data_IF_712414327640
#
_entry.id   IF_712414327640
#
_cell.length_a   1.000
_cell.length_b   1.000
_cell.length_c   1.000
_cell.angle_alpha   90.00
_cell.angle_beta   90.00
_cell.angle_gamma   90.00
#
_symmetry.space_group_name_H-M   'P 1'
#
loop_
_entity.id
_entity.type
_entity.pdbx_description
1 polymer ?
#
# COMPACT_ATOMS: atom_id res chain seq x y z
N UNK A 1 10.48 5.65 -26.61
CA UNK A 1 11.88 4.37 -25.94
C UNK A 1 12.37 3.29 -26.82
N UNK A 2 13.33 3.45 -27.41
CA UNK A 2 13.99 2.03 -28.43
C UNK A 2 13.49 0.90 -27.55
N UNK A 3 12.56 0.10 -28.52
CA UNK A 3 12.09 -1.02 -28.34
C UNK A 3 13.26 -2.48 -29.22
N UNK A 4 14.33 -1.69 -29.38
CA UNK A 4 14.98 -2.29 -30.57
C UNK A 4 16.25 -3.75 -29.58
N UNK A 5 15.76 -4.86 -29.78
CA UNK A 5 16.67 -5.50 -29.19
C UNK A 5 18.44 -5.52 -29.88
N UNK A 6 19.19 -5.48 -28.73
CA UNK A 6 20.66 -5.13 -28.96
C UNK A 6 21.28 -6.37 -29.80
N UNK A 7 21.82 -5.73 -30.78
CA UNK A 7 22.24 -6.64 -31.56
C UNK A 7 23.90 -6.99 -30.91
N UNK A 8 24.29 -8.06 -30.42
CA UNK A 8 25.27 -8.49 -29.72
C UNK A 8 27.26 -8.00 -30.35
N UNK A 9 27.62 -7.19 -30.85
CA UNK A 9 28.57 -6.66 -31.28
C UNK A 9 29.23 -5.28 -30.54
N UNK A 10 28.44 -4.64 -29.52
CA UNK A 10 28.40 -4.16 -28.43
C UNK A 10 29.44 -4.40 -27.55
N UNK A 11 30.58 -3.39 -27.33
CA UNK A 11 31.61 -3.08 -26.03
C UNK A 11 30.15 -2.06 -24.94
N UNK A 12 30.71 -2.50 -23.50
CA UNK A 12 29.98 -1.65 -22.88
C UNK A 12 30.54 -0.62 -22.40
N UNK A 13 29.71 0.30 -23.15
CA UNK A 13 30.57 2.25 -23.03
C UNK A 13 29.67 2.59 -22.12
N UNK A 14 30.55 3.05 -20.90
CA UNK A 14 30.31 3.49 -19.79
C UNK A 14 30.53 5.32 -19.61
N UNK A 15 29.36 6.03 -19.71
CA UNK A 15 29.64 7.38 -19.73
C UNK A 15 30.00 8.06 -18.21
N UNK A 16 30.96 8.51 -17.88
CA UNK A 16 31.51 9.35 -16.91
C UNK A 16 31.17 10.54 -16.28
N UNK A 17 30.51 11.40 -17.51
CA UNK A 17 30.09 12.79 -17.10
C UNK A 17 29.49 13.11 -16.00
N UNK A 18 29.90 13.50 -14.61
CA UNK A 18 28.73 13.92 -13.85
C UNK A 18 27.30 14.40 -14.21
N UNK A 19 25.98 14.26 -13.06
CA UNK A 19 25.41 15.08 -13.84
C UNK A 19 25.28 16.95 -13.35
N UNK A 20 24.62 17.39 -14.30
CA UNK A 20 24.89 19.26 -13.94
C UNK A 20 24.86 19.78 -12.34
N UNK A 21 25.59 20.86 -12.40
CA UNK A 21 24.87 21.23 -11.11
C UNK A 21 23.56 22.20 -10.42
N UNK A 22 23.08 22.37 -11.55
CA UNK A 22 21.61 22.83 -11.57
C UNK A 22 20.78 21.73 -10.58
N UNK A 23 20.89 20.36 -11.26
CA UNK A 23 20.24 19.33 -10.73
C UNK A 23 20.26 18.66 -9.65
N UNK A 24 19.72 18.81 -7.73
CA UNK A 24 20.20 18.18 -6.86
C UNK A 24 20.25 16.63 -7.11
N UNK A 25 21.30 16.49 -6.62
CA UNK A 25 21.81 14.68 -6.11
C UNK A 25 20.81 13.99 -5.34
N UNK A 26 19.96 13.44 -5.80
CA UNK A 26 19.36 12.41 -5.02
C UNK A 26 19.76 11.19 -4.53
N UNK A 27 19.75 10.42 -3.70
CA UNK A 27 19.76 8.95 -3.34
C UNK A 27 19.07 8.25 -3.74
N UNK A 28 19.78 7.02 -4.83
CA UNK A 28 18.85 5.78 -5.13
C UNK A 28 18.71 5.14 -4.17
N UNK A 29 17.68 4.14 -5.23
CA UNK A 29 16.98 3.06 -4.27
C UNK A 29 17.77 2.06 -3.83
N UNK A 30 18.83 1.52 -4.53
CA UNK A 30 20.02 0.64 -4.44
C UNK A 30 19.55 -0.86 -3.54
N UNK A 31 18.42 -1.49 -4.15
CA UNK A 31 17.53 -2.56 -4.29
C UNK A 31 17.54 -2.98 -5.42
N UNK A 32 17.68 -4.71 -5.05
CA UNK A 32 17.84 -5.47 -6.55
C UNK A 32 15.96 -5.41 -6.53
N UNK A 33 16.31 -6.79 -7.68
CA UNK A 33 14.92 -7.10 -8.69
C UNK A 33 13.64 -7.24 -7.60
N UNK A 34 14.04 -8.59 -6.81
CA UNK A 34 13.40 -9.32 -5.58
C UNK A 34 12.99 -8.54 -4.76
N UNK A 35 13.71 -7.89 -3.92
CA UNK A 35 13.15 -6.55 -2.89
C UNK A 35 12.44 -6.00 -3.12
N UNK A 36 12.23 -5.27 -4.20
CA UNK A 36 11.59 -4.15 -5.16
C UNK A 36 10.34 -4.86 -5.33
N UNK A 37 10.44 -6.05 -5.93
CA UNK A 37 9.01 -6.83 -6.40
C UNK A 37 8.32 -7.24 -5.13
N UNK A 38 8.84 -7.77 -4.14
CA UNK A 38 8.35 -7.86 -2.61
C UNK A 38 7.38 -6.79 -1.94
N UNK A 39 8.11 -5.24 -1.99
CA UNK A 39 7.77 -4.41 -1.45
C UNK A 39 6.63 -3.30 -2.34
N UNK A 40 6.47 -3.97 -3.81
CA UNK A 40 5.80 -3.12 -4.91
C UNK A 40 4.53 -2.55 -4.56
N UNK A 41 3.71 -3.42 -3.49
CA UNK A 41 1.79 -3.38 -3.13
C UNK A 41 2.41 -2.29 -2.29
N UNK A 42 2.95 -2.46 -0.97
CA UNK A 42 3.53 -1.04 -0.31
C UNK A 42 4.18 0.38 -0.59
N UNK A 43 4.98 0.04 -1.93
CA UNK A 43 5.42 1.43 -2.60
C UNK A 43 4.10 2.27 -3.31
N UNK A 44 3.38 1.26 -3.68
CA UNK A 44 1.92 1.33 -4.58
C UNK A 44 1.40 2.56 -3.46
N UNK A 45 0.64 1.91 -2.06
CA UNK A 45 -0.12 2.19 -1.40
C UNK A 45 0.00 3.86 -0.84
N UNK A 46 1.64 3.74 -0.61
CA UNK A 46 1.87 4.74 0.23
C UNK A 46 2.11 6.12 -1.20
N UNK A 47 2.94 5.72 -2.34
CA UNK A 47 3.50 6.37 -3.13
C UNK A 47 2.69 6.61 -4.08
N UNK A 48 1.41 6.10 -4.09
CA UNK A 48 -0.05 6.36 -5.46
C UNK A 48 0.26 7.99 -6.05
N UNK A 49 0.21 8.93 -4.91
CA UNK A 49 -0.47 10.32 -6.11
C UNK A 49 0.85 10.96 -6.33
N UNK A 50 2.49 10.30 -6.18
CA UNK A 50 3.48 10.91 -6.59
C UNK A 50 3.93 10.01 -7.79
N UNK A 51 3.43 8.71 -7.58
CA UNK A 51 3.46 7.86 -9.11
C UNK A 51 2.56 8.31 -10.31
N UNK A 52 1.51 8.50 -9.63
CA UNK A 52 0.38 9.67 -10.91
C UNK A 52 0.54 10.83 -10.80
N UNK A 53 0.99 11.68 -10.14
CA UNK A 53 1.66 13.08 -11.03
C UNK A 53 3.23 13.14 -11.93
N UNK A 54 3.57 11.83 -11.50
CA UNK A 54 5.05 11.54 -12.71
C UNK A 54 4.65 11.25 -13.98
N UNK A 55 3.73 10.55 -13.94
CA UNK A 55 2.89 10.13 -15.21
C UNK A 55 2.51 10.63 -15.79
N UNK A 56 1.36 11.81 -15.31
CA UNK A 56 0.35 12.80 -15.63
C UNK A 56 1.14 13.74 -16.05
N UNK A 57 2.35 14.00 -15.25
CA UNK A 57 3.57 15.16 -16.00
C UNK A 57 4.47 14.61 -17.11
N UNK A 58 4.76 13.56 -17.57
CA UNK A 58 4.95 12.44 -18.41
C UNK A 58 4.33 12.97 -19.77
N UNK A 59 3.27 11.93 -19.48
CA UNK A 59 1.71 12.68 -21.03
C UNK A 59 1.45 13.70 -20.97
N UNK A 60 1.60 14.75 -20.34
CA UNK A 60 1.42 16.32 -20.82
C UNK A 60 2.87 17.29 -21.32
N UNK A 61 3.64 16.66 -21.01
CA UNK A 61 4.93 16.88 -21.73
C UNK A 61 5.27 16.33 -23.09
N UNK A 62 4.74 15.90 -23.93
CA UNK A 62 5.19 15.74 -24.93
C UNK A 62 6.17 15.56 -25.87
N UNK A 63 7.47 14.82 -25.60
CA UNK A 63 8.94 14.66 -25.94
C UNK A 63 9.62 15.32 -24.78
N UNK A 64 9.31 16.07 -23.98
CA UNK A 64 10.49 16.94 -22.99
C UNK A 64 10.26 16.17 -21.18
N UNK A 65 9.07 15.59 -20.99
CA UNK A 65 8.82 14.45 -19.80
C UNK A 65 10.14 14.14 -19.25
N UNK A 66 11.53 14.19 -19.77
CA UNK A 66 12.36 13.33 -19.06
C UNK A 66 13.54 14.43 -18.59
N UNK A 67 13.43 15.66 -18.67
CA UNK A 67 14.23 17.18 -18.68
C UNK A 67 12.80 18.00 -17.18
N UNK A 68 11.59 17.92 -17.99
CA UNK A 68 10.76 18.40 -17.22
C UNK A 68 10.03 17.85 -15.57
N UNK A 69 9.85 16.96 -16.12
CA UNK A 69 9.63 15.84 -14.46
C UNK A 69 10.53 15.60 -13.84
N UNK A 70 11.57 16.16 -13.96
CA UNK A 70 12.70 15.50 -12.99
C UNK A 70 12.39 15.51 -11.27
N UNK A 71 11.65 16.51 -10.79
CA UNK A 71 11.34 17.22 -9.78
C UNK A 71 10.48 16.14 -9.08
N UNK A 72 9.09 15.86 -10.31
CA UNK A 72 8.26 14.43 -9.63
C UNK A 72 9.07 13.08 -9.72
N UNK A 73 9.86 13.21 -11.02
CA UNK A 73 11.06 12.05 -10.27
C UNK A 73 11.70 11.65 -8.65
N UNK A 74 12.36 12.77 -8.32
CA UNK A 74 13.10 13.28 -7.24
C UNK A 74 12.22 12.72 -6.61
N UNK A 75 10.62 12.86 -6.09
CA UNK A 75 9.89 12.64 -5.32
C UNK A 75 9.63 11.42 -5.08
N UNK A 76 9.13 10.79 -6.29
CA UNK A 76 8.81 9.29 -6.38
C UNK A 76 10.07 8.29 -5.66
N UNK A 77 11.42 8.51 -6.06
CA UNK A 77 12.11 7.89 -5.33
C UNK A 77 12.80 7.81 -4.35
N UNK A 78 12.33 9.48 -3.59
CA UNK A 78 12.34 9.59 -2.34
C UNK A 78 11.61 8.79 -0.67
N UNK A 79 9.72 8.67 -1.78
CA UNK A 79 8.84 8.12 -1.13
C UNK A 79 9.51 6.50 -1.68
N UNK A 80 9.80 6.39 -1.81
CA UNK A 80 10.18 4.51 -2.32
C UNK A 80 11.60 4.56 -1.27
N UNK A 81 12.06 5.25 -1.24
CA UNK A 81 13.78 5.01 -0.15
C UNK A 81 13.00 5.08 1.20
N UNK A 82 12.05 5.43 1.39
CA UNK A 82 11.13 5.97 2.76
C UNK A 82 10.81 4.34 2.95
N UNK A 83 9.99 3.88 2.12
CA UNK A 83 9.13 2.83 2.61
C UNK A 83 9.94 1.37 3.05
N UNK A 84 11.22 1.47 1.93
CA UNK A 84 12.63 0.63 2.04
C UNK A 84 12.63 0.47 3.30
N UNK A 85 13.51 2.25 3.87
CA UNK A 85 13.81 2.00 5.40
C UNK A 85 13.00 1.43 6.42
N UNK A 86 11.63 2.11 6.21
CA UNK A 86 10.67 1.75 7.43
C UNK A 86 10.56 -0.14 7.29
N UNK A 87 10.24 -0.68 6.54
CA UNK A 87 10.49 -2.07 5.86
C UNK A 87 11.81 -2.73 7.15
N UNK A 88 13.17 -2.38 6.66
CA UNK A 88 14.24 -2.68 6.94
C UNK A 88 14.41 -2.09 8.51
N UNK A 89 13.80 -1.30 9.34
CA UNK A 89 13.44 -0.87 10.69
C UNK A 89 12.60 -1.76 11.13
N UNK A 90 11.44 -2.22 10.81
CA UNK A 90 10.62 -3.23 11.80
C UNK A 90 10.34 -4.68 10.91
N UNK A 91 10.50 -5.25 9.78
CA UNK A 91 9.88 -6.23 9.14
C UNK A 91 11.25 -6.87 8.41
N UNK A 92 12.58 -6.69 9.00
CA UNK A 92 13.07 -7.15 8.24
C UNK A 92 13.34 -8.63 7.70
N UNK A 93 13.19 -9.31 9.33
CA UNK A 93 13.25 -10.84 8.98
C UNK A 93 12.39 -11.46 8.14
N UNK A 94 10.86 -11.01 8.06
CA UNK A 94 9.62 -11.31 7.33
C UNK A 94 9.91 -10.78 5.64
N UNK A 95 10.26 -9.77 5.48
CA UNK A 95 11.20 -9.52 4.47
C UNK A 95 11.94 -9.83 3.97
N UNK A 96 13.05 -10.38 4.66
CA UNK A 96 14.24 -11.46 3.56
C UNK A 96 13.58 -12.78 3.59
N UNK A 97 12.83 -13.05 4.34
CA UNK A 97 12.36 -14.61 3.95
C UNK A 97 11.56 -14.68 2.81
N UNK A 98 11.00 -13.66 2.51
CA UNK A 98 10.23 -13.56 1.17
C UNK A 98 10.94 -13.58 -0.05
N UNK A 99 11.38 -12.05 0.00
CA UNK A 99 11.92 -12.06 -1.03
C UNK A 99 13.37 -13.01 -1.91
N UNK A 100 14.02 -13.70 -0.39
CA UNK A 100 14.81 -15.05 -0.79
C UNK A 100 13.73 -15.79 -1.52
N UNK A 101 12.83 -15.74 -1.29
CA UNK A 101 11.75 -17.10 -1.63
C UNK A 101 11.64 -16.85 -3.11
N UNK A 102 10.87 -15.45 -3.48
CA UNK A 102 10.95 -14.88 -4.62
C UNK A 102 12.48 -15.31 -5.91
N UNK A 103 13.29 -14.61 -5.08
CA UNK A 103 14.56 -15.27 -6.05
C UNK A 103 14.60 -16.30 -6.80
N UNK A 104 14.48 -17.60 -5.79
CA UNK A 104 14.83 -18.95 -6.19
C UNK A 104 13.75 -19.17 -7.28
N UNK A 105 12.83 -18.69 -7.72
CA UNK A 105 11.82 -18.84 -8.07
C UNK A 105 11.15 -18.27 -9.14
N UNK A 106 12.00 -17.63 -10.08
CA UNK A 106 12.24 -16.81 -11.05
C UNK A 106 10.96 -15.58 -10.89
N UNK A 107 11.11 -15.32 -9.71
CA UNK A 107 9.89 -14.15 -9.68
C UNK A 107 8.23 -14.80 -9.28
N UNK A 108 8.09 -15.42 -9.33
CA UNK A 108 6.68 -15.86 -9.73
C UNK A 108 6.19 -15.66 -8.23
N UNK A 109 5.17 -14.63 -7.93
CA UNK A 109 4.76 -14.03 -6.71
C UNK A 109 3.99 -15.60 -6.01
N UNK A 110 2.72 -16.07 -6.92
CA UNK A 110 2.44 -17.28 -6.26
C UNK A 110 3.14 -18.57 -5.63
N UNK A 111 4.25 -18.76 -6.07
CA UNK A 111 5.02 -20.11 -5.18
C UNK A 111 5.40 -19.38 -3.75
N UNK A 112 5.71 -18.06 -3.38
CA UNK A 112 5.77 -17.80 -1.89
C UNK A 112 5.28 -16.77 -1.04
N UNK A 113 3.95 -17.47 -1.28
CA UNK A 113 2.23 -16.44 -0.23
C UNK A 113 2.59 -16.82 1.58
N UNK A 114 3.02 -18.06 1.60
CA UNK A 114 3.47 -18.33 3.35
C UNK A 114 4.12 -17.16 4.04
N UNK A 115 5.77 -16.76 3.65
CA UNK A 115 6.10 -15.66 3.91
C UNK A 115 5.64 -14.44 3.21
N UNK A 116 4.59 -14.12 2.35
CA UNK A 116 4.17 -13.13 2.03
C UNK A 116 2.97 -12.63 2.94
N UNK A 117 2.20 -13.71 4.07
CA UNK A 117 1.37 -13.78 4.49
C UNK A 117 1.99 -12.93 6.00
N UNK A 118 3.16 -13.33 6.39
CA UNK A 118 3.50 -12.91 7.41
C UNK A 118 4.27 -11.64 7.19
N UNK A 119 5.17 -11.56 6.24
CA UNK A 119 5.23 -9.88 5.96
C UNK A 119 3.90 -8.90 6.14
N UNK A 120 2.38 -9.28 5.31
CA UNK A 120 2.12 -8.37 5.06
C UNK A 120 0.87 -8.18 6.57
N UNK A 121 1.35 -9.33 7.49
CA UNK A 121 1.09 -9.12 8.73
C UNK A 121 1.71 -7.48 9.42
N UNK A 122 2.71 -8.51 9.66
CA UNK A 122 4.16 -7.15 10.20
C UNK A 122 4.05 -5.99 9.77
N UNK A 123 4.15 -5.94 8.17
CA UNK A 123 3.46 -4.35 7.63
C UNK A 123 2.42 -3.74 8.23
N UNK A 124 1.23 -4.60 8.21
CA UNK A 124 -0.06 -3.98 8.49
C UNK A 124 0.25 -3.72 10.06
N UNK A 125 0.72 -4.43 10.65
CA UNK A 125 0.77 -4.36 12.48
C UNK A 125 1.72 -2.89 12.39
N UNK A 126 2.75 -2.45 12.17
CA UNK A 126 3.56 -1.51 12.39
C UNK A 126 3.18 -0.16 11.62
N UNK A 127 3.38 -0.27 9.72
CA UNK A 127 2.81 0.59 9.07
C UNK A 127 1.96 1.14 8.80
N UNK A 128 0.69 0.00 8.91
CA UNK A 128 -0.80 0.33 8.82
C UNK A 128 -1.03 0.16 7.04
N UNK A 129 0.17 0.16 6.34
CA UNK A 129 0.09 -0.26 4.91
C UNK A 129 -0.97 -1.94 4.62
N UNK A 130 -1.99 -1.80 3.48
CA UNK A 130 -2.24 -2.67 3.05
C UNK A 130 -1.63 -3.18 1.97
N UNK A 131 -1.94 -4.52 1.63
CA UNK A 131 -2.11 -4.71 0.01
C UNK A 131 -3.34 -5.18 -0.35
N UNK A 132 -3.34 -4.24 -1.61
CA UNK A 132 -4.80 -3.84 -2.08
C UNK A 132 -4.86 -3.70 -3.76
N UNK A 133 -5.36 -5.26 -4.27
CA UNK A 133 -5.47 -5.11 -5.72
C UNK A 133 -6.63 -4.32 -6.22
N UNK A 134 -6.25 -3.09 -6.70
CA UNK A 134 -7.52 -2.29 -7.77
C UNK A 134 -8.14 -2.95 -8.52
N UNK A 135 -9.12 -2.80 -9.11
CA UNK A 135 -10.87 -3.16 -9.87
C UNK A 135 -10.73 -5.15 -9.57
N UNK A 136 -10.73 -5.22 -8.42
CA UNK A 136 -11.32 -6.84 -8.07
C UNK A 136 -12.72 -6.64 -8.09
N UNK A 137 -12.79 -8.15 -9.35
CA UNK A 137 -14.70 -8.02 -9.20
C UNK A 137 -15.18 -8.80 -7.70
N UNK A 138 -16.61 -7.64 -7.38
CA UNK A 138 -16.94 -7.72 -6.18
C UNK A 138 -17.93 -9.59 -6.00
N UNK A 139 -17.10 -9.76 -4.91
CA UNK A 139 -17.43 -11.14 -4.53
C UNK A 139 -17.19 -12.49 -4.88
N UNK A 140 -15.56 -11.67 -5.58
CA UNK A 140 -13.93 -13.29 -5.62
C UNK A 140 -13.41 -13.37 -4.95
N UNK A 141 -12.70 -13.85 -4.37
CA UNK A 141 -12.02 -13.82 -3.55
C UNK A 141 -10.70 -13.51 -3.89
N UNK A 142 -9.67 -12.27 -3.74
CA UNK A 142 -8.11 -12.16 -4.39
C UNK A 142 -7.47 -13.72 -4.22
N UNK A 143 -6.66 -13.30 -5.55
CA UNK A 143 -5.24 -14.40 -5.38
C UNK A 143 -4.84 -14.66 -4.68
N UNK A 144 -4.39 -13.58 -3.40
CA UNK A 144 -3.41 -13.84 -2.77
C UNK A 144 -3.70 -14.06 -1.45
N UNK A 145 -5.33 -14.04 -0.94
CA UNK A 145 -5.86 -14.69 0.10
C UNK A 145 -6.16 -16.16 -0.60
N UNK A 146 -6.29 -16.70 -1.51
CA UNK A 146 -6.92 -18.23 -1.46
C UNK A 146 -5.78 -19.19 -0.96
N UNK A 147 -5.94 -20.16 0.07
CA UNK A 147 -5.26 -21.39 0.41
C UNK A 147 -4.48 -22.25 -0.29
N UNK A 148 -5.08 -22.14 -1.74
CA UNK A 148 -4.67 -23.27 -2.56
C UNK A 148 -4.67 -22.78 -3.81
N UNK A 149 -3.08 -22.60 -4.86
CA UNK A 149 -2.69 -22.06 -5.58
C UNK A 149 -2.87 -23.27 -7.01
N UNK A 150 -3.03 -22.82 -8.04
CA UNK A 150 -3.23 -23.76 -9.08
C UNK A 150 -1.76 -24.40 -9.49
N UNK A 151 -0.90 -23.11 -9.61
CA UNK A 151 0.37 -22.90 -10.40
C UNK A 151 1.34 -23.28 -9.31
N UNK A 152 1.01 -23.66 -7.98
CA UNK A 152 2.47 -23.43 -7.07
C UNK A 152 2.72 -24.82 -7.49
N UNK A 153 4.49 -24.63 -7.37
CA UNK A 153 5.31 -25.98 -7.62
C UNK A 153 5.44 -26.65 -5.76
N UNK A 154 4.64 -26.32 -4.70
CA UNK A 154 4.78 -27.04 -3.68
C UNK A 154 3.27 -26.51 -2.90
N UNK A 155 2.66 -27.65 -2.41
CA UNK A 155 1.60 -27.57 -1.63
C UNK A 155 1.93 -26.49 -0.48
N UNK A 156 0.71 -25.42 0.05
CA UNK A 156 0.94 -24.50 1.25
C UNK A 156 0.40 -25.45 2.63
N UNK A 157 2.02 -25.49 3.54
CA UNK A 157 1.36 -25.70 3.83
C UNK A 157 0.62 -25.38 5.32
N UNK A 158 -0.87 -25.70 5.42
CA UNK A 158 -1.82 -25.24 5.96
C UNK A 158 -1.61 -25.36 7.33
N UNK A 159 -1.12 -25.43 8.69
CA UNK A 159 -0.18 -25.46 9.52
C UNK A 159 1.04 -24.25 10.03
N UNK A 160 1.34 -23.63 8.80
CA UNK A 160 2.81 -22.48 9.27
C UNK A 160 2.49 -20.97 8.95
N UNK A 161 0.87 -21.02 8.41
CA UNK A 161 -0.14 -19.67 7.29
C UNK A 161 -1.32 -20.24 7.22
N UNK A 162 -1.92 -18.66 7.59
CA UNK A 162 -3.00 -18.54 7.10
C UNK A 162 -3.43 -17.10 5.99
N UNK A 163 -4.35 -17.07 5.21
CA UNK A 163 -4.15 -15.84 4.39
C UNK A 163 -4.58 -15.08 6.12
N UNK A 164 -4.10 -13.88 5.65
CA UNK A 164 -4.16 -12.49 6.63
C UNK A 164 -5.07 -11.86 5.78
N UNK A 165 -6.53 -11.30 6.65
CA UNK A 165 -7.28 -10.68 6.20
C UNK A 165 -7.36 -9.52 7.42
N UNK A 166 -6.75 -8.27 7.27
CA UNK A 166 -6.96 -7.59 7.79
C UNK A 166 -8.35 -7.40 8.75
N UNK A 167 -8.37 -6.93 9.96
CA UNK A 167 -9.87 -7.00 10.74
C UNK A 167 -10.74 -5.72 9.98
N UNK A 168 -11.64 -5.97 9.56
CA UNK A 168 -12.30 -5.37 8.24
C UNK A 168 -12.63 -3.79 8.93
N UNK A 169 -11.91 -2.87 8.13
CA UNK A 169 -12.67 -1.76 8.23
C UNK A 169 -14.23 -1.64 7.41
N UNK A 170 -15.20 -1.27 8.74
CA UNK A 170 -16.35 -1.92 8.73
C UNK A 170 -16.54 -2.14 7.10
N UNK A 171 -17.34 -3.28 6.59
CA UNK A 171 -17.98 -3.27 4.91
C UNK A 171 -18.98 -2.40 4.98
N UNK A 172 -18.72 -1.46 4.16
CA UNK A 172 -19.60 -0.62 3.39
C UNK A 172 -21.31 -0.99 3.38
N UNK A 173 -21.95 -1.21 3.98
CA UNK A 173 -23.63 -1.77 4.10
C UNK A 173 -23.84 -1.47 2.88
N UNK A 174 -23.67 -2.49 2.12
CA UNK A 174 -24.75 -2.70 0.85
C UNK A 174 -25.96 -2.68 1.33
N UNK A 175 -26.84 -1.03 1.44
CA UNK A 175 -28.04 -1.38 1.33
C UNK A 175 -28.42 -1.84 0.28
N UNK A 176 -28.75 -3.22 0.89
CA UNK A 176 -29.94 -4.33 0.48
C UNK A 176 -31.33 -3.29 -0.02
N UNK A 177 -31.46 -2.69 -0.81
CA UNK A 177 -32.78 -2.11 -0.64
C UNK A 177 -33.87 -3.59 -0.94
N UNK A 178 -34.50 -3.48 0.47
CA UNK A 178 -35.29 -4.61 0.22
C UNK A 178 -36.43 -3.58 -0.34
N UNK A 179 -37.28 -4.50 -1.15
CA UNK A 179 -38.27 -4.50 -1.80
C UNK A 179 -39.00 -3.50 -0.79
N UNK A 180 -39.48 -2.86 -1.15
CA UNK A 180 -40.88 -1.77 -0.61
C UNK A 180 -42.25 -3.19 -0.61
N UNK A 181 -42.09 -4.30 0.40
CA UNK A 181 -43.53 -4.54 0.45
C UNK A 181 -44.21 -4.27 2.30
N UNK A 182 -44.98 -3.34 2.13
CA UNK A 182 -45.70 -2.76 2.79
C UNK A 182 -46.24 -4.13 4.01
N UNK A 183 -46.40 -3.73 4.93
CA UNK A 183 -46.58 -3.70 5.93
C UNK A 183 -46.13 -3.94 7.59
N UNK A 184 -46.26 -2.58 8.12
CA UNK A 184 -46.26 -2.50 10.22
C UNK A 184 -45.37 -3.34 10.29
N UNK A 185 -44.18 -2.68 10.82
CA UNK A 185 -43.72 -3.25 12.33
C UNK A 185 -42.76 -2.01 12.80
N UNK A 186 -43.89 -1.76 14.40
CA UNK A 186 -42.81 -0.78 14.67
C UNK A 186 -41.67 -0.92 15.19
N UNK A 187 -40.85 0.33 15.21
CA UNK A 187 -39.39 -0.09 15.91
C UNK A 187 -38.93 1.20 17.02
N UNK A 188 -39.15 0.94 18.39
CA UNK A 188 -39.20 1.44 19.33
C UNK A 188 -37.89 1.68 19.15
N UNK A 189 -37.21 3.06 19.53
CA UNK A 189 -35.68 3.74 19.25
C UNK A 189 -35.76 3.19 20.79
N UNK A 190 -34.89 2.71 21.59
CA UNK A 190 -34.43 2.68 22.32
C UNK A 190 -32.78 2.53 22.77
N UNK A 191 -31.80 3.04 23.09
CA UNK A 191 -30.87 3.60 23.44
C UNK A 191 -29.90 4.13 22.93
N UNK A 192 -29.79 5.97 23.38
CA UNK A 192 -28.68 6.41 23.17
C UNK A 192 -28.50 6.90 24.48
N UNK A 193 -27.58 7.17 25.47
CA UNK A 193 -27.41 7.79 26.39
C UNK A 193 -27.53 9.23 26.46
N UNK A 194 -27.48 9.96 27.35
CA UNK A 194 -28.20 11.42 27.49
C UNK A 194 -26.79 12.08 27.62
N UNK A 195 -26.16 12.88 26.84
CA UNK A 195 -24.94 13.93 27.08
C UNK A 195 -25.70 15.34 27.81
N UNK A 196 -24.92 15.37 28.79
CA UNK A 196 -25.21 16.11 30.01
C UNK A 196 -24.71 17.51 29.63
N UNK A 197 -25.68 18.33 29.48
CA UNK A 197 -25.42 19.83 29.48
C UNK A 197 -25.10 20.46 30.38
N UNK A 198 -24.05 21.87 30.21
CA UNK A 198 -23.56 22.69 31.47
C UNK A 198 -24.89 23.50 31.83
N UNK A 199 -25.01 23.14 33.52
CA UNK A 199 -25.98 24.33 34.16
C UNK A 199 -25.00 25.47 34.74
N UNK A 200 -25.82 26.31 34.55
CA UNK A 200 -25.37 28.24 34.63
C UNK A 200 -25.44 28.35 36.04
N UNK A 201 -24.61 28.96 36.36
CA UNK A 201 -24.40 29.32 38.13
C UNK A 201 -24.69 30.66 38.09
N UNK A 202 -25.64 30.75 38.73
CA UNK A 202 -26.15 31.90 39.31
C UNK A 202 -25.64 32.43 40.79
N UNK A 203 -24.78 33.12 40.58
CA UNK A 203 -24.48 33.97 41.70
C UNK A 203 -25.21 34.76 41.95
N UNK A 204 -25.76 34.28 44.17
CA UNK A 204 -26.35 34.91 45.01
C UNK A 204 -25.78 35.33 45.95
N UNK A 205 -24.53 35.91 46.18
CA UNK A 205 -24.26 36.14 47.13
C UNK A 205 -25.30 36.63 48.41
N UNK A 206 -25.43 36.38 49.88
CA UNK A 206 -26.47 36.66 50.34
C UNK A 206 -25.44 38.03 51.58
N UNK A 207 -25.90 39.08 51.55
CA UNK A 207 -25.20 40.11 52.57
C UNK A 207 -26.15 40.90 52.97
N UNK A 208 -26.55 40.67 54.38
CA UNK A 208 -27.52 41.14 55.42
C UNK A 208 -26.74 41.70 56.22
N UNK A 209 -25.98 43.02 57.04
CA UNK A 209 -26.08 43.45 58.07
C UNK A 209 -25.76 45.18 57.90
N UNK A 210 -27.10 45.64 58.67
CA UNK A 210 -27.06 46.94 59.46
C UNK A 210 -27.23 48.11 58.46
#
# INVERSE_FOLDING_TARGET
>A
MASRRPQFNQQVQVDTTPLPDDIPKVKEIGASSAPLLSASYFIGARCREYNDDFMQCKTDSAGRGEFDCLKEGRRVTRCASSVLKDINTHCLEQFKAHWTCIENRNHQLYQCRQPEWKLNKCVFENLKLEKHIPNQRPGVTPVELRPHMIYADQAINTLEGKPFIPRQRPRAASRRRKRCMCVYALWEDDSLPPARMPRIERSLGFALKM
#
